data_IF_151267421753
#
_entry.id   IF_151267421753
#
_cell.length_a   1.000
_cell.length_b   1.000
_cell.length_c   1.000
_cell.angle_alpha   90.00
_cell.angle_beta   90.00
_cell.angle_gamma   90.00
#
_symmetry.space_group_name_H-M   'P 1'
#
loop_
_entity.id
_entity.type
_entity.pdbx_description
1 polymer ?
#
# COMPACT_ATOMS: atom_id res chain seq x y z
N UNK A 1 16.18 10.13 21.55
CA UNK A 1 14.97 10.39 20.78
C UNK A 1 14.91 9.46 19.56
N UNK A 2 13.92 9.26 19.48
CA UNK A 2 13.81 8.13 17.85
C UNK A 2 13.86 8.21 16.95
N UNK A 3 14.85 7.35 16.20
CA UNK A 3 15.01 7.64 14.86
C UNK A 3 14.37 6.96 13.98
N UNK A 4 13.65 6.98 13.10
CA UNK A 4 13.08 6.42 12.21
C UNK A 4 14.31 7.22 10.62
N UNK A 5 13.75 5.54 10.14
CA UNK A 5 14.49 5.46 8.26
C UNK A 5 13.62 4.89 7.11
N UNK A 6 13.10 6.08 6.47
CA UNK A 6 13.27 5.23 4.94
C UNK A 6 13.28 4.90 3.74
N UNK A 7 12.74 3.38 4.17
CA UNK A 7 13.32 2.73 2.91
C UNK A 7 12.29 2.07 2.12
N UNK A 8 12.92 1.68 0.34
CA UNK A 8 11.86 0.74 -0.40
C UNK A 8 11.35 -0.47 0.12
N UNK A 9 10.53 -0.90 -0.11
CA UNK A 9 9.72 -2.08 0.12
C UNK A 9 10.31 -2.78 -0.59
N UNK A 10 10.51 -4.20 -0.39
CA UNK A 10 11.22 -5.74 -0.93
C UNK A 10 10.25 -6.19 -1.02
N UNK A 11 10.20 -6.86 -1.97
CA UNK A 11 9.66 -8.62 -2.75
C UNK A 11 9.17 -9.44 -0.93
N UNK A 12 9.76 -9.13 -0.42
CA UNK A 12 10.09 -10.03 0.95
C UNK A 12 9.24 -9.62 2.20
N UNK A 13 8.99 -7.88 1.95
CA UNK A 13 7.98 -7.57 2.45
C UNK A 13 6.04 -7.63 2.50
N UNK A 14 5.92 -8.34 1.17
CA UNK A 14 5.02 -7.61 0.94
C UNK A 14 3.66 -8.63 2.13
N UNK A 15 4.06 -10.12 2.04
CA UNK A 15 3.03 -10.49 3.33
C UNK A 15 3.08 -9.38 4.65
N UNK A 16 3.80 -9.05 4.79
CA UNK A 16 3.82 -8.61 6.19
C UNK A 16 3.05 -6.59 6.17
N UNK A 17 3.41 -6.26 5.14
CA UNK A 17 2.76 -4.96 4.68
C UNK A 17 1.22 -5.05 4.14
N UNK A 18 1.16 -6.34 3.64
CA UNK A 18 -0.48 -6.62 3.10
C UNK A 18 -1.18 -7.00 4.65
N UNK A 19 -0.94 -7.44 5.39
CA UNK A 19 -1.26 -7.53 6.77
C UNK A 19 -1.15 -6.46 7.63
N UNK A 20 -0.67 -5.26 7.37
CA UNK A 20 -0.79 -4.26 7.62
C UNK A 20 -1.87 -3.30 7.19
N UNK A 21 -2.03 -3.28 5.92
CA UNK A 21 -2.98 -2.96 4.89
C UNK A 21 -4.41 -2.94 5.22
N UNK A 22 -4.67 -4.26 5.93
CA UNK A 22 -5.94 -5.09 6.35
C UNK A 22 -6.07 -3.86 7.76
N UNK A 23 -5.17 -3.62 8.77
CA UNK A 23 -5.44 -3.58 9.98
C UNK A 23 -5.64 -1.72 9.68
N UNK A 24 -5.44 -1.43 8.75
CA UNK A 24 -5.11 0.22 8.36
C UNK A 24 -6.56 0.61 7.51
N UNK A 25 -7.13 -0.37 6.79
CA UNK A 25 -8.19 -0.18 6.14
C UNK A 25 -9.62 -0.41 7.37
N UNK A 26 -9.28 -1.63 8.24
CA UNK A 26 -9.75 -1.74 9.61
C UNK A 26 -9.98 -0.85 9.99
N UNK A 27 -9.19 0.32 10.46
CA UNK A 27 -8.89 1.17 11.82
C UNK A 27 -10.01 2.35 10.66
N UNK A 28 -9.44 2.73 9.56
CA UNK A 28 -10.15 3.63 8.39
C UNK A 28 -11.52 3.75 8.28
N UNK A 29 -12.52 2.08 8.14
CA UNK A 29 -13.45 2.17 7.97
C UNK A 29 -14.57 2.59 8.98
N UNK A 30 -13.79 3.30 10.35
CA UNK A 30 -14.41 3.92 11.28
C UNK A 30 -14.88 5.20 10.45
N UNK A 31 -13.98 6.02 9.94
CA UNK A 31 -14.05 6.87 9.50
C UNK A 31 -14.61 7.58 8.00
N UNK A 32 -14.62 6.28 7.40
CA UNK A 32 -14.94 6.34 5.41
C UNK A 32 -16.31 5.69 5.38
N UNK A 33 -16.94 5.48 6.62
CA UNK A 33 -18.34 4.66 6.19
C UNK A 33 -17.83 3.22 5.72
N UNK A 34 -16.96 2.58 5.51
CA UNK A 34 -16.78 1.38 4.51
C UNK A 34 -17.53 0.19 5.55
N UNK A 35 -18.57 -0.53 5.03
CA UNK A 35 -19.24 -1.18 6.09
C UNK A 35 -18.05 -2.58 5.93
N UNK A 36 -18.22 -3.09 7.57
CA UNK A 36 -17.07 -4.07 7.37
C UNK A 36 -17.79 -5.66 6.58
N UNK A 37 -17.29 -5.96 5.76
CA UNK A 37 -17.91 -7.36 5.62
C UNK A 37 -18.34 -8.36 6.40
N UNK A 38 -19.39 -9.08 6.21
CA UNK A 38 -19.92 -10.33 6.58
C UNK A 38 -18.83 -11.65 7.40
N UNK A 39 -17.43 -11.31 6.41
CA UNK A 39 -16.39 -12.46 6.43
C UNK A 39 -14.80 -11.41 7.41
N UNK A 40 -15.53 -10.20 7.82
CA UNK A 40 -14.04 -9.43 8.33
C UNK A 40 -13.38 -9.03 7.64
N UNK A 41 -13.20 -9.43 5.79
CA UNK A 41 -11.86 -8.94 5.55
C UNK A 41 -12.44 -7.70 4.38
N UNK A 42 -12.15 -6.64 4.46
CA UNK A 42 -12.25 -5.60 3.04
C UNK A 42 -11.58 -6.00 1.99
N UNK A 43 -11.87 -5.30 1.05
CA UNK A 43 -11.55 -5.94 -0.26
C UNK A 43 -9.93 -4.73 -0.43
N UNK A 44 -9.49 -4.70 -1.38
CA UNK A 44 -8.31 -3.99 -1.53
C UNK A 44 -6.81 -4.04 -0.95
N UNK A 45 -7.13 -4.56 0.08
CA UNK A 45 -5.56 -5.17 0.68
C UNK A 45 -4.66 -6.41 -0.10
N UNK A 46 -5.20 -6.99 -0.47
CA UNK A 46 -4.73 -8.37 -1.48
C UNK A 46 -4.40 -7.50 -3.00
N UNK A 47 -4.66 -6.50 -3.17
CA UNK A 47 -4.55 -5.55 -4.66
C UNK A 47 -3.28 -4.63 -5.10
N UNK A 48 -2.65 -5.42 -3.91
CA UNK A 48 -1.44 -4.22 -4.02
C UNK A 48 0.15 -4.91 -4.55
N UNK A 49 0.02 -5.64 -5.98
CA UNK A 49 1.08 -5.83 -6.23
C UNK A 49 2.44 -5.35 -6.99
N UNK A 50 1.67 -4.27 -7.61
CA UNK A 50 2.52 -3.08 -8.51
C UNK A 50 3.28 -2.39 -7.34
N UNK A 51 3.28 -1.82 -6.65
CA UNK A 51 3.88 -1.53 -5.40
C UNK A 51 5.43 -1.86 -4.92
N UNK A 52 4.96 -3.41 -4.86
CA UNK A 52 6.69 -4.52 -5.11
C UNK A 52 7.19 -4.35 -6.68
N UNK A 53 7.02 -4.18 -7.44
CA UNK A 53 7.06 -4.58 -9.03
C UNK A 53 6.41 -5.90 -9.56
N UNK A 54 5.69 -6.19 -8.62
CA UNK A 54 4.66 -7.21 -9.11
C UNK A 54 3.63 -6.83 -10.03
N UNK A 55 3.25 -7.33 -11.32
CA UNK A 55 2.51 -7.60 -12.28
C UNK A 55 1.14 -8.21 -11.61
N UNK A 56 -0.20 -8.29 -11.54
CA UNK A 56 -1.33 -8.85 -11.24
C UNK A 56 -1.54 -9.75 -12.42
N UNK A 57 -1.52 -10.97 -11.80
CA UNK A 57 -2.58 -12.27 -12.79
C UNK A 57 -3.55 -12.09 -13.07
N UNK A 58 -4.49 -11.71 -12.81
CA UNK A 58 -5.76 -11.28 -13.59
C UNK A 58 -5.63 -9.91 -14.31
N UNK A 59 -5.89 -10.49 -15.31
CA UNK A 59 -5.64 -8.87 -16.53
C UNK A 59 -6.30 -7.82 -15.97
N UNK A 60 -7.73 -8.37 -15.45
CA UNK A 60 -8.96 -6.96 -14.49
C UNK A 60 -8.13 -5.92 -13.82
N UNK A 61 -7.08 -6.86 -13.14
CA UNK A 61 -6.88 -5.99 -11.87
C UNK A 61 -5.42 -4.71 -12.38
N UNK A 62 -4.61 -5.23 -13.41
CA UNK A 62 -4.28 -4.59 -13.97
C UNK A 62 -4.24 -2.96 -14.34
N UNK A 63 -3.24 -2.64 -13.75
CA UNK A 63 -3.50 -0.73 -13.97
C UNK A 63 -3.28 -0.12 -15.41
N UNK A 64 -3.95 0.73 -15.74
CA UNK A 64 -3.77 1.09 -16.69
C UNK A 64 -1.65 1.35 -17.48
N UNK A 65 -1.86 1.34 -18.74
CA UNK A 65 -0.59 1.17 -19.53
C UNK A 65 0.39 2.71 -18.72
N UNK A 66 1.57 2.70 -18.46
CA UNK A 66 2.34 3.74 -17.82
C UNK A 66 2.34 3.88 -16.94
N UNK A 67 1.40 3.48 -16.21
CA UNK A 67 1.01 3.58 -14.34
C UNK A 67 1.80 2.94 -13.63
N UNK A 68 2.28 3.16 -12.56
CA UNK A 68 3.51 2.40 -11.82
C UNK A 68 3.45 2.75 -10.34
N UNK A 69 3.92 1.87 -9.26
CA UNK A 69 3.85 2.29 -8.20
C UNK A 69 4.95 1.97 -7.27
N UNK A 70 5.59 2.33 -6.59
CA UNK A 70 6.30 2.19 -5.18
C UNK A 70 5.78 1.95 -3.64
N UNK A 71 6.35 1.07 -3.16
CA UNK A 71 5.68 1.19 -1.71
C UNK A 71 7.28 1.88 -0.77
N UNK A 72 7.16 2.15 0.59
CA UNK A 72 7.82 2.57 1.33
C UNK A 72 7.40 1.53 2.48
N UNK A 73 8.86 1.60 2.94
CA UNK A 73 8.80 1.36 4.68
C UNK A 73 9.51 2.00 5.51
N UNK A 74 8.74 2.89 6.81
CA UNK A 74 9.19 3.22 7.91
C UNK A 74 9.79 2.56 8.88
N UNK A 75 11.20 2.50 9.00
CA UNK A 75 11.91 1.44 10.01
C UNK A 75 11.79 2.41 11.52
N UNK A 76 11.72 1.99 12.92
CA UNK A 76 12.03 2.48 13.55
C UNK A 76 12.87 0.94 14.59
N UNK A 77 13.94 1.62 14.73
CA UNK A 77 15.15 0.48 14.98
C UNK A 77 15.28 -0.38 13.56
N UNK A 78 14.96 -2.01 14.18
CA UNK A 78 15.30 -3.00 13.71
C UNK A 78 13.26 -3.41 12.73
N UNK A 79 12.46 -2.94 13.11
CA UNK A 79 10.88 -3.03 13.49
C UNK A 79 10.22 -2.21 11.95
N UNK A 80 9.48 -2.49 11.35
CA UNK A 80 8.60 -1.78 10.15
C UNK A 80 7.71 -1.22 11.29
N UNK A 81 7.51 0.09 11.48
CA UNK A 81 6.64 0.91 12.07
C UNK A 81 5.64 0.91 11.30
N UNK A 82 5.54 1.36 10.23
CA UNK A 82 4.59 1.51 8.92
C UNK A 82 5.00 1.36 7.81
N UNK A 83 4.14 2.12 6.53
CA UNK A 83 4.43 1.73 5.62
C UNK A 83 3.67 2.96 4.46
N UNK A 84 3.77 3.08 3.36
CA UNK A 84 3.41 4.32 2.53
C UNK A 84 3.68 3.59 1.21
N UNK A 85 1.99 3.79 0.39
CA UNK A 85 2.00 2.99 -1.11
C UNK A 85 1.93 4.30 -2.08
N UNK A 86 3.24 4.47 -2.72
CA UNK A 86 2.75 5.77 -4.02
C UNK A 86 2.61 5.23 -5.54
N UNK A 87 1.74 5.97 -6.03
CA UNK A 87 0.78 5.90 -7.24
C UNK A 87 1.36 6.98 -8.53
N UNK A 88 2.23 6.12 -9.44
CA UNK A 88 2.46 6.78 -10.08
C UNK A 88 1.24 7.12 -11.54
N UNK A 89 1.34 8.12 -11.75
CA UNK A 89 0.18 7.97 -13.27
C UNK A 89 1.07 8.26 -14.32
N UNK A 90 0.35 7.80 -16.16
CA UNK A 90 1.41 7.87 -17.40
C UNK A 90 1.32 9.07 -17.66
N UNK A 91 0.56 10.21 -16.97
CA UNK A 91 0.13 11.38 -17.77
C UNK A 91 1.84 12.28 -17.24
N UNK A 92 2.63 11.83 -16.65
CA UNK A 92 3.52 12.63 -16.29
C UNK A 92 3.55 13.91 -15.48
N UNK A 93 3.00 14.00 -14.71
CA UNK A 93 2.39 15.11 -13.62
C UNK A 93 2.73 14.52 -12.33
N UNK A 94 4.39 14.97 -11.85
CA UNK A 94 4.41 14.27 -10.78
C UNK A 94 3.73 15.06 -9.96
N UNK A 95 3.00 16.09 -9.83
CA UNK A 95 2.00 16.04 -8.93
C UNK A 95 0.59 15.92 -8.86
N UNK A 96 0.30 14.62 -9.38
CA UNK A 96 -1.12 13.82 -9.47
C UNK A 96 -0.39 12.80 -8.89
N UNK A 97 0.62 12.24 -8.16
CA UNK A 97 1.02 11.34 -7.71
C UNK A 97 0.18 11.01 -6.06
N UNK A 98 -0.54 9.90 -6.36
CA UNK A 98 -1.69 9.70 -5.35
C UNK A 98 -0.99 8.74 -3.92
N UNK A 99 -0.99 8.88 -2.87
CA UNK A 99 -0.74 8.14 -1.54
C UNK A 99 -2.07 7.18 -2.05
N UNK A 100 -1.76 6.12 -2.11
CA UNK A 100 -3.16 5.57 -2.44
C UNK A 100 -3.32 4.54 -1.04
N UNK A 101 -2.37 4.73 -0.53
CA UNK A 101 -2.73 3.92 1.01
C UNK A 101 -0.98 4.36 1.94
N UNK A 102 -1.90 4.86 2.76
CA UNK A 102 -1.11 5.75 3.98
C UNK A 102 -1.22 5.14 5.61
N UNK A 103 0.13 4.42 5.94
CA UNK A 103 -0.56 4.32 8.06
C UNK A 103 0.42 5.44 8.50
N UNK A 104 0.21 5.86 9.39
CA UNK A 104 1.56 6.49 10.41
C UNK A 104 0.84 5.98 11.53
#
# INVERSE_FOLDING_TARGET
>A
MLEFTLLEVEENDYMLIQNLIRFYVYDMSQYTEWKCPPNGLFSGADDQPYYFGRIPEDPEDRWPDGWSGKGFKIMVGNEIARFCLVRFYSNGDVHLNDIGEFFI
#
